data_IF_760831208747
#
_entry.id   IF_760831208747
#
_cell.length_a   1.000
_cell.length_b   1.000
_cell.length_c   1.000
_cell.angle_alpha   90.00
_cell.angle_beta   90.00
_cell.angle_gamma   90.00
#
_symmetry.space_group_name_H-M   'P 1'
#
loop_
_entity.id
_entity.type
_entity.pdbx_description
1 polymer ?
#
# COMPACT_ATOMS: atom_id res chain seq x y z
N UNK A 1 34.94 65.56 35.53
CA UNK A 1 34.94 64.48 34.76
C UNK A 1 33.75 63.49 35.18
N UNK A 2 33.42 62.66 33.51
CA UNK A 2 32.19 61.94 33.76
C UNK A 2 31.15 61.64 34.25
N UNK A 3 29.91 62.26 33.25
CA UNK A 3 28.37 61.99 33.44
C UNK A 3 28.52 60.83 32.79
N UNK A 4 28.44 59.06 33.50
CA UNK A 4 27.99 58.13 32.82
C UNK A 4 26.38 58.04 32.53
N UNK A 5 25.80 57.71 31.33
CA UNK A 5 24.92 57.71 30.82
C UNK A 5 24.23 56.03 31.34
N UNK A 6 23.59 55.59 31.78
CA UNK A 6 23.08 54.31 31.75
C UNK A 6 22.52 54.08 30.45
N UNK A 7 22.68 53.29 29.19
CA UNK A 7 21.15 52.91 28.60
C UNK A 7 21.04 51.62 28.04
N UNK A 8 19.66 51.17 28.96
CA UNK A 8 19.05 50.18 28.62
C UNK A 8 18.49 49.82 27.42
N UNK A 9 19.41 48.58 27.11
CA UNK A 9 18.96 47.74 25.83
C UNK A 9 18.04 46.82 26.72
N UNK A 10 16.92 46.45 26.05
CA UNK A 10 16.03 45.47 25.96
C UNK A 10 16.06 44.13 25.52
N UNK A 11 16.66 43.18 26.41
CA UNK A 11 17.16 41.67 26.48
C UNK A 11 15.82 41.15 25.76
N UNK A 12 15.30 40.78 24.37
CA UNK A 12 14.55 40.10 24.06
C UNK A 12 15.50 38.61 23.92
N UNK A 13 14.70 37.88 24.93
CA UNK A 13 14.58 36.82 25.15
C UNK A 13 13.67 35.97 24.13
N UNK A 14 14.17 35.21 23.13
CA UNK A 14 13.71 35.05 21.90
C UNK A 14 13.75 32.96 22.53
N UNK A 15 12.28 33.24 23.02
CA UNK A 15 11.85 31.27 23.81
C UNK A 15 12.10 30.69 22.47
N UNK A 16 12.68 30.09 21.84
CA UNK A 16 12.71 28.95 20.97
C UNK A 16 11.83 27.75 21.61
N UNK A 17 10.76 27.66 21.37
CA UNK A 17 9.81 27.05 21.91
C UNK A 17 10.63 25.55 20.45
N UNK A 18 11.69 24.70 21.14
CA UNK A 18 12.31 23.29 20.27
C UNK A 18 10.92 22.18 21.12
N UNK A 19 9.87 21.78 20.07
CA UNK A 19 9.16 20.69 19.81
C UNK A 19 9.82 19.79 19.97
N UNK A 20 10.49 18.95 21.15
CA UNK A 20 10.72 17.27 20.96
C UNK A 20 9.60 16.86 20.03
N UNK A 21 9.45 16.51 19.24
CA UNK A 21 8.15 15.48 18.76
C UNK A 21 8.93 14.34 19.56
N UNK A 22 8.21 13.57 20.53
CA UNK A 22 8.28 12.45 20.38
C UNK A 22 7.20 11.68 19.65
N UNK A 23 7.91 10.44 18.97
CA UNK A 23 7.00 10.10 17.76
C UNK A 23 6.44 8.83 18.46
N UNK A 24 5.16 9.44 19.25
CA UNK A 24 4.02 8.36 19.19
C UNK A 24 3.56 7.32 18.21
N UNK A 25 3.32 6.20 18.49
CA UNK A 25 3.23 5.60 17.42
C UNK A 25 1.96 6.42 16.57
N UNK A 26 1.54 6.70 15.75
CA UNK A 26 0.81 7.56 15.39
C UNK A 26 -0.45 7.08 14.60
N UNK A 27 -1.33 6.42 15.16
CA UNK A 27 -3.27 6.07 14.32
C UNK A 27 -2.86 7.51 13.23
N UNK A 28 -2.85 6.50 11.94
CA UNK A 28 -3.46 7.55 10.78
C UNK A 28 -4.96 7.71 10.51
N UNK A 29 -5.19 8.97 10.08
CA UNK A 29 -5.96 9.00 9.81
C UNK A 29 -6.51 9.09 8.05
N UNK A 30 -7.63 9.32 7.20
CA UNK A 30 -7.98 9.51 6.29
C UNK A 30 -7.38 10.61 5.21
N UNK A 31 -7.44 11.79 6.14
CA UNK A 31 -6.51 12.94 5.65
C UNK A 31 -5.49 12.86 5.34
N UNK A 32 -4.37 12.25 6.71
CA UNK A 32 -3.13 11.84 6.33
C UNK A 32 -2.81 10.96 5.02
N UNK A 33 -3.29 9.76 5.56
CA UNK A 33 -3.81 8.96 3.49
C UNK A 33 -3.45 9.62 2.58
N UNK A 34 -4.73 10.71 2.09
CA UNK A 34 -5.16 11.57 1.08
C UNK A 34 -4.12 12.18 0.26
N UNK A 35 -3.45 12.79 1.96
CA UNK A 35 -2.16 13.78 1.50
C UNK A 35 -1.01 12.68 0.94
N UNK A 36 -0.90 11.33 1.33
CA UNK A 36 0.14 10.55 1.37
C UNK A 36 0.39 10.78 -0.36
N UNK A 37 -0.85 10.95 -1.30
CA UNK A 37 -1.38 10.49 -2.75
C UNK A 37 -0.08 11.67 -3.25
N UNK A 38 0.06 12.74 -2.61
CA UNK A 38 0.73 13.89 -3.19
C UNK A 38 2.29 13.46 -3.62
N UNK A 39 2.82 12.41 -3.76
CA UNK A 39 4.12 11.57 -3.90
C UNK A 39 4.23 11.60 -5.09
N UNK A 40 5.09 12.31 -6.08
CA UNK A 40 5.49 12.27 -7.08
C UNK A 40 6.36 11.07 -7.78
N UNK A 41 7.15 10.38 -6.44
CA UNK A 41 7.92 9.65 -6.31
C UNK A 41 7.36 8.07 -6.84
N UNK A 42 6.18 7.79 -6.17
CA UNK A 42 5.08 7.17 -6.09
C UNK A 42 4.26 6.55 -7.53
N UNK A 43 3.76 8.55 -7.29
CA UNK A 43 3.00 8.14 -8.99
C UNK A 43 3.62 7.77 -10.35
N UNK A 44 5.02 7.80 -10.23
CA UNK A 44 6.20 7.67 -11.55
C UNK A 44 4.83 8.28 -13.07
N UNK A 45 5.06 9.02 -13.41
CA UNK A 45 4.25 9.63 -14.47
C UNK A 45 5.40 8.54 -15.90
N UNK A 46 4.61 8.78 -16.87
CA UNK A 46 5.37 8.66 -17.71
C UNK A 46 4.79 8.84 -18.99
N UNK A 47 5.14 8.56 -20.32
CA UNK A 47 4.25 9.11 -21.60
C UNK A 47 5.18 7.82 -21.88
N UNK A 48 3.93 6.66 -22.40
CA UNK A 48 4.76 5.62 -23.17
C UNK A 48 4.48 5.51 -24.50
N UNK A 49 4.06 5.95 -25.13
CA UNK A 49 3.03 6.18 -26.25
C UNK A 49 1.99 6.25 -26.80
N UNK A 50 1.35 6.43 -28.22
CA UNK A 50 0.73 7.48 -28.97
C UNK A 50 -0.73 5.69 -28.79
N UNK A 51 -1.73 6.31 -28.65
CA UNK A 51 -3.13 5.94 -29.02
C UNK A 51 -4.15 6.13 -30.55
N UNK A 52 -4.35 5.39 -31.48
CA UNK A 52 -5.09 6.10 -32.29
C UNK A 52 -6.40 5.28 -32.22
N UNK A 53 -7.55 6.60 -32.32
CA UNK A 53 -9.14 6.45 -32.18
C UNK A 53 -9.28 6.59 -33.85
N UNK A 54 -10.99 6.08 -33.89
CA UNK A 54 -11.40 6.49 -34.94
C UNK A 54 -12.76 7.36 -34.44
N UNK A 55 -12.43 8.80 -34.88
CA UNK A 55 -14.01 9.36 -34.87
C UNK A 55 -14.34 9.84 -35.53
N UNK A 56 -15.85 9.20 -36.23
CA UNK A 56 -17.02 9.66 -37.15
C UNK A 56 -18.05 10.28 -36.70
N UNK A 57 -18.17 11.12 -37.45
CA UNK A 57 -19.17 12.30 -37.88
C UNK A 57 -20.07 11.91 -39.10
N UNK A 58 -21.66 12.56 -39.11
CA UNK A 58 -22.33 12.27 -40.22
C UNK A 58 -21.55 12.67 -41.68
N UNK A 59 -20.40 13.58 -41.59
CA UNK A 59 -19.76 14.62 -42.49
C UNK A 59 -18.37 13.32 -42.59
N UNK A 60 -18.02 11.97 -42.48
CA UNK A 60 -17.03 11.70 -42.49
C UNK A 60 -15.88 10.90 -41.22
N UNK A 61 -15.09 10.43 -41.29
CA UNK A 61 -14.61 9.63 -40.30
C UNK A 61 -12.83 10.01 -40.34
N UNK A 62 -12.35 10.49 -39.18
CA UNK A 62 -10.96 10.98 -38.78
C UNK A 62 -10.22 10.08 -37.52
N UNK A 63 -9.07 10.19 -38.11
CA UNK A 63 -8.48 9.31 -37.03
C UNK A 63 -7.64 10.37 -36.16
N UNK A 64 -8.00 10.40 -34.87
CA UNK A 64 -7.40 11.01 -33.24
C UNK A 64 -6.60 10.29 -33.03
N UNK A 65 -5.27 10.66 -32.34
CA UNK A 65 -4.06 10.22 -31.62
C UNK A 65 -4.75 11.22 -30.07
N UNK A 66 -4.22 10.38 -29.14
CA UNK A 66 -3.86 10.50 -27.89
C UNK A 66 -2.68 10.20 -27.15
N UNK A 67 -1.95 10.54 -26.29
CA UNK A 67 -1.00 10.16 -25.34
C UNK A 67 -1.57 8.61 -24.26
N UNK A 68 -0.38 7.80 -24.74
CA UNK A 68 -0.66 6.69 -23.96
C UNK A 68 0.54 6.79 -22.68
N UNK A 69 -0.51 7.05 -21.76
CA UNK A 69 0.42 6.99 -20.07
C UNK A 69 0.53 5.87 -19.70
N UNK A 70 1.67 5.74 -18.72
CA UNK A 70 1.48 4.46 -17.42
C UNK A 70 2.33 5.13 -16.26
N UNK A 71 1.36 5.27 -15.01
CA UNK A 71 1.53 5.89 -14.09
C UNK A 71 1.38 4.48 -13.13
N UNK A 72 1.72 4.70 -11.43
CA UNK A 72 0.95 3.84 -10.40
C UNK A 72 -0.15 4.73 -9.89
N UNK A 73 -1.50 4.51 -9.67
CA UNK A 73 -2.23 4.82 -8.74
C UNK A 73 -2.36 4.05 -7.49
N UNK A 74 -2.36 4.86 -6.30
CA UNK A 74 -2.72 4.10 -4.89
C UNK A 74 -4.40 3.36 -5.32
N UNK A 75 -4.56 1.71 -5.33
CA UNK A 75 -5.37 1.44 -4.83
C UNK A 75 -6.01 1.09 -3.79
N UNK A 76 -5.18 0.81 -2.87
CA UNK A 76 -5.77 0.52 -1.40
C UNK A 76 -4.36 0.97 -0.38
N UNK A 77 -5.10 0.85 0.67
CA UNK A 77 -4.60 1.05 1.77
C UNK A 77 -4.48 -0.34 2.26
N UNK A 78 -3.51 -1.02 3.05
CA UNK A 78 -2.77 -2.51 3.31
C UNK A 78 -2.62 -2.43 4.87
N UNK A 79 -4.06 -2.45 6.01
CA UNK A 79 -3.16 -2.29 7.18
C UNK A 79 -2.52 -3.85 7.78
N UNK A 80 -1.84 -3.78 8.83
CA UNK A 80 -1.50 -4.95 9.48
C UNK A 80 -1.10 -4.58 10.90
N UNK A 81 -2.03 -5.56 11.63
CA UNK A 81 -2.44 -4.75 13.32
C UNK A 81 -2.26 -6.56 14.10
N UNK A 82 -1.43 -6.44 15.37
CA UNK A 82 -1.27 -7.71 16.06
C UNK A 82 -3.00 -8.00 16.87
N UNK A 83 -4.25 -6.76 16.98
CA UNK A 83 -5.07 -7.34 17.98
C UNK A 83 -6.41 -7.14 16.50
N UNK A 84 -7.43 -7.59 16.71
CA UNK A 84 -8.91 -7.21 16.01
C UNK A 84 -9.27 -6.09 17.10
N UNK A 85 -9.70 -5.09 15.68
CA UNK A 85 -9.94 -3.79 16.21
C UNK A 85 -8.58 -3.06 16.77
N UNK A 86 -7.41 -2.93 16.12
CA UNK A 86 -6.07 -2.73 16.64
C UNK A 86 -5.83 -1.79 15.23
N UNK A 87 -6.43 -1.95 13.99
CA UNK A 87 -6.20 -1.13 13.14
C UNK A 87 -5.56 0.54 12.98
N UNK A 88 -4.53 0.48 12.82
CA UNK A 88 -3.98 1.91 12.61
C UNK A 88 -4.73 3.04 12.39
N UNK A 89 -5.53 2.76 11.30
CA UNK A 89 -6.10 3.70 10.46
C UNK A 89 -7.47 3.77 11.67
N UNK A 90 -7.66 5.07 11.93
CA UNK A 90 -8.91 5.38 13.18
C UNK A 90 -10.66 5.27 12.82
N UNK A 91 -10.46 5.76 11.31
CA UNK A 91 -11.73 5.84 10.61
C UNK A 91 -12.36 3.86 10.31
N UNK A 92 -11.58 3.75 9.98
CA UNK A 92 -11.44 2.09 9.54
C UNK A 92 -11.04 0.66 10.66
N UNK A 93 -10.87 0.96 11.48
CA UNK A 93 -10.70 0.23 12.96
C UNK A 93 -11.72 -0.87 13.04
N UNK A 94 -13.19 0.14 13.21
CA UNK A 94 -14.30 -0.71 13.27
C UNK A 94 -14.88 -1.85 12.64
N UNK A 95 -13.99 -2.06 11.74
CA UNK A 95 -14.16 -3.18 10.64
C UNK A 95 -13.08 -4.09 11.21
N UNK A 96 -12.56 -4.29 11.94
CA UNK A 96 -11.77 -5.43 12.24
C UNK A 96 -12.45 -5.37 13.76
N UNK A 97 -13.28 -5.06 14.02
CA UNK A 97 -14.15 -5.80 15.13
C UNK A 97 -13.79 -6.78 15.67
N UNK A 98 -13.95 -7.29 16.82
CA UNK A 98 -13.84 -8.85 17.24
C UNK A 98 -14.83 -9.52 17.05
N UNK A 99 -14.84 -10.69 16.60
CA UNK A 99 -16.14 -12.16 16.12
C UNK A 99 -16.13 -13.38 17.15
N UNK A 100 -16.92 -14.21 17.27
CA UNK A 100 -17.12 -15.01 17.79
C UNK A 100 -15.84 -16.34 17.17
N UNK A 101 -15.50 -15.65 15.88
CA UNK A 101 -14.58 -16.91 15.11
C UNK A 101 -12.74 -16.29 15.03
N UNK A 102 -13.02 -15.04 15.59
CA UNK A 102 -11.80 -14.00 15.37
C UNK A 102 -12.05 -13.37 16.35
N UNK A 103 -11.70 -13.30 17.74
CA UNK A 103 -11.39 -12.80 18.91
C UNK A 103 -9.88 -11.80 19.70
N UNK A 104 -9.13 -12.36 19.13
CA UNK A 104 -8.28 -11.31 19.37
C UNK A 104 -7.06 -12.04 18.42
N UNK A 105 -5.83 -11.27 18.82
CA UNK A 105 -4.39 -11.37 17.68
C UNK A 105 -3.20 -11.74 18.85
N UNK A 106 -2.26 -11.05 18.38
CA UNK A 106 -0.89 -10.85 19.02
C UNK A 106 -0.48 -12.80 18.54
N UNK A 107 1.14 -11.97 19.12
CA UNK A 107 2.28 -12.38 19.43
C UNK A 107 2.50 -14.13 19.93
N UNK A 108 3.01 -15.17 19.92
CA UNK A 108 2.69 -15.61 20.34
C UNK A 108 3.34 -16.12 22.18
N UNK A 109 3.92 -16.69 22.86
CA UNK A 109 4.27 -17.42 24.20
C UNK A 109 5.29 -17.43 24.12
N UNK A 110 6.04 -16.62 25.32
CA UNK A 110 7.60 -17.35 25.34
C UNK A 110 7.43 -17.68 26.82
N UNK A 111 8.99 -18.81 27.64
CA UNK A 111 8.28 -18.82 28.62
C UNK A 111 9.38 -18.36 29.68
N UNK A 112 9.74 -17.55 28.96
CA UNK A 112 11.52 -16.62 29.75
C UNK A 112 10.81 -14.97 29.10
N UNK A 113 11.15 -14.03 30.10
CA UNK A 113 10.74 -12.77 29.61
C UNK A 113 12.41 -12.33 28.52
N UNK A 114 13.16 -12.87 28.38
CA UNK A 114 14.32 -12.56 27.70
C UNK A 114 14.12 -13.13 26.38
N UNK A 115 13.60 -14.07 26.45
CA UNK A 115 13.32 -14.84 25.08
C UNK A 115 12.52 -14.08 24.10
N UNK A 116 13.29 -13.54 23.04
CA UNK A 116 12.28 -13.68 21.71
C UNK A 116 11.29 -13.86 20.93
N UNK A 117 10.00 -13.55 20.99
CA UNK A 117 8.88 -14.12 20.15
C UNK A 117 8.86 -14.22 18.73
N UNK A 118 9.52 -15.12 17.87
CA UNK A 118 9.46 -15.50 16.42
C UNK A 118 8.50 -15.89 15.47
N UNK A 119 7.25 -16.46 16.93
CA UNK A 119 5.96 -17.05 15.61
C UNK A 119 5.26 -15.15 15.96
N UNK A 120 4.70 -14.46 15.23
CA UNK A 120 3.94 -13.38 15.25
C UNK A 120 3.08 -13.70 14.34
N UNK A 121 1.84 -13.05 14.80
CA UNK A 121 0.66 -13.08 14.46
C UNK A 121 -0.07 -11.70 14.17
N UNK A 122 -0.46 -11.06 12.60
CA UNK A 122 -1.04 -10.02 12.52
C UNK A 122 -2.63 -10.37 11.71
N UNK A 123 -3.77 -9.27 11.70
CA UNK A 123 -4.58 -9.41 10.89
C UNK A 123 -4.07 -8.30 9.86
N UNK A 124 -4.69 -8.48 8.88
CA UNK A 124 -4.62 -7.78 7.78
C UNK A 124 -5.65 -6.83 7.22
N UNK A 125 -6.13 -5.70 7.17
CA UNK A 125 -7.13 -4.80 5.89
C UNK A 125 -6.73 -4.34 4.89
N UNK A 126 -7.96 -5.02 3.85
CA UNK A 126 -7.14 -4.12 2.56
C UNK A 126 -8.75 -3.41 2.16
N UNK A 127 -8.21 -2.00 2.18
CA UNK A 127 -9.74 -1.23 2.37
C UNK A 127 -9.23 0.00 1.03
N UNK A 128 -9.97 0.46 0.25
CA UNK A 128 -9.80 1.23 -1.29
C UNK A 128 -9.23 2.63 -1.14
N UNK A 129 -8.47 3.11 -1.78
CA UNK A 129 -7.43 4.21 -1.34
C UNK A 129 -8.83 5.71 -1.24
N UNK A 130 -8.71 6.44 -0.05
CA UNK A 130 -9.80 7.51 -0.16
C UNK A 130 -9.07 8.57 -0.83
N UNK A 131 -7.80 8.73 -1.37
CA UNK A 131 -7.21 10.11 -2.09
C UNK A 131 -7.12 9.87 -3.63
N UNK A 132 -7.89 8.57 -4.06
CA UNK A 132 -7.91 8.80 -5.45
C UNK A 132 -8.48 10.21 -6.51
N UNK A 133 -9.88 10.80 -5.64
CA UNK A 133 -9.76 12.28 -6.70
C UNK A 133 -8.57 12.83 -6.04
N UNK A 134 -7.84 13.32 -5.09
CA UNK A 134 -6.87 14.20 -4.99
C UNK A 134 -5.80 14.01 -5.72
N UNK A 135 -5.49 12.63 -6.13
CA UNK A 135 -4.58 11.84 -6.82
C UNK A 135 -4.56 12.92 -8.37
N UNK A 136 -6.08 12.35 -8.53
CA UNK A 136 -6.59 12.76 -9.79
C UNK A 136 -6.41 14.00 -10.06
N UNK A 137 -6.79 15.41 -9.21
CA UNK A 137 -6.36 16.36 -9.41
C UNK A 137 -4.83 16.92 -9.89
N UNK A 138 -4.20 16.19 -8.88
CA UNK A 138 -2.58 16.34 -8.80
C UNK A 138 -1.90 15.95 -9.93
N UNK A 139 -2.35 14.28 -10.44
CA UNK A 139 -1.60 14.34 -11.86
C UNK A 139 -2.32 14.52 -12.84
N UNK A 140 -3.49 15.14 -12.71
CA UNK A 140 -3.79 16.05 -14.28
C UNK A 140 -3.11 17.40 -14.09
N UNK A 141 -2.29 18.00 -13.18
CA UNK A 141 -1.72 19.26 -13.55
C UNK A 141 -0.38 18.49 -14.74
N UNK A 142 -0.02 16.80 -14.78
CA UNK A 142 0.86 16.56 -15.41
C UNK A 142 0.19 15.52 -17.22
N UNK A 143 -0.95 15.58 -16.66
CA UNK A 143 -1.80 14.70 -18.04
C UNK A 143 -3.10 14.20 -17.63
N UNK A 144 -3.54 13.57 -18.88
CA UNK A 144 -4.16 12.08 -18.72
C UNK A 144 -3.90 11.24 -17.46
N UNK A 145 -4.63 11.11 -16.59
CA UNK A 145 -4.51 10.17 -15.45
C UNK A 145 -5.56 8.91 -15.88
N UNK A 146 -5.13 7.48 -15.26
CA UNK A 146 -5.38 6.57 -15.19
C UNK A 146 -6.81 6.15 -14.51
N UNK A 147 -7.60 5.41 -14.30
CA UNK A 147 -8.44 5.17 -13.59
C UNK A 147 -7.92 3.90 -12.65
N UNK A 148 -8.53 3.94 -11.20
CA UNK A 148 -7.98 2.52 -10.71
C UNK A 148 -8.92 1.48 -10.44
N UNK A 149 -8.74 0.70 -10.21
CA UNK A 149 -9.76 -0.71 -10.09
C UNK A 149 -10.31 -0.36 -9.05
N UNK A 150 -10.16 0.23 -8.05
CA UNK A 150 -11.17 0.35 -6.73
C UNK A 150 -11.61 1.60 -6.25
N UNK A 151 -12.36 1.57 -5.69
CA UNK A 151 -13.28 2.43 -5.26
C UNK A 151 -13.32 3.05 -3.79
N UNK A 152 -12.97 4.10 -3.14
CA UNK A 152 -12.52 4.39 -2.18
C UNK A 152 -13.68 4.15 -0.49
N UNK A 153 -12.38 3.41 -0.11
CA UNK A 153 -12.63 3.57 1.58
C UNK A 153 -14.03 2.21 1.40
N UNK A 154 -13.96 1.37 0.31
CA UNK A 154 -14.47 -0.33 0.06
C UNK A 154 -14.07 -1.13 0.58
N UNK A 155 -13.90 -1.87 1.72
CA UNK A 155 -13.24 -2.86 2.17
C UNK A 155 -13.25 -4.11 1.31
N UNK A 156 -12.14 -4.71 0.81
CA UNK A 156 -11.52 -5.73 -0.04
C UNK A 156 -11.07 -6.76 0.71
N UNK A 157 -10.31 -6.80 1.45
CA UNK A 157 -10.32 -7.88 2.57
C UNK A 157 -10.27 -7.22 3.88
N UNK A 158 -10.72 -8.29 4.66
CA UNK A 158 -11.02 -7.89 6.01
C UNK A 158 -10.23 -9.57 7.01
N UNK A 159 -9.69 -9.58 7.11
CA UNK A 159 -8.86 -10.98 7.78
C UNK A 159 -9.88 -11.58 8.96
N UNK A 160 -10.42 -10.40 9.76
CA UNK A 160 -11.17 -10.90 10.76
C UNK A 160 -12.89 -11.73 10.46
N UNK A 161 -13.15 -11.28 8.82
CA UNK A 161 -14.06 -11.97 8.26
C UNK A 161 -13.80 -13.27 7.47
N UNK A 162 -12.57 -13.66 7.25
CA UNK A 162 -11.78 -14.59 6.36
C UNK A 162 -10.90 -15.65 7.62
N UNK A 163 -11.32 -16.17 8.82
CA UNK A 163 -10.85 -16.74 10.00
C UNK A 163 -10.43 -18.24 9.21
N UNK A 164 -10.98 -19.18 8.31
CA UNK A 164 -10.58 -20.17 7.81
C UNK A 164 -9.23 -20.44 6.78
N UNK A 165 -8.98 -19.18 5.84
CA UNK A 165 -7.85 -19.74 5.44
C UNK A 165 -6.99 -18.37 6.29
N UNK A 166 -7.36 -17.06 6.57
CA UNK A 166 -6.48 -16.29 7.42
C UNK A 166 -6.03 -16.62 8.72
N UNK A 167 -6.82 -17.30 9.59
CA UNK A 167 -5.90 -17.76 11.40
C UNK A 167 -5.90 -18.79 11.12
N UNK A 168 -6.68 -19.93 10.36
CA UNK A 168 -6.48 -21.77 10.44
C UNK A 168 -5.30 -21.56 9.32
N UNK A 169 -4.79 -20.76 8.30
CA UNK A 169 -4.11 -21.17 7.26
C UNK A 169 -4.43 -22.43 6.15
N UNK A 170 -6.29 -22.83 6.54
CA UNK A 170 -6.85 -23.27 5.37
C UNK A 170 -7.78 -23.23 4.23
N UNK A 171 -7.31 -22.70 3.15
CA UNK A 171 -6.38 -24.05 2.12
C UNK A 171 -4.95 -23.75 2.33
N UNK A 172 -4.73 -22.55 2.36
CA UNK A 172 -3.29 -22.24 1.63
C UNK A 172 -1.93 -23.04 2.16
N UNK A 173 -2.23 -23.70 3.47
CA UNK A 173 -1.23 -25.11 3.04
C UNK A 173 -1.09 -25.74 2.60
N UNK A 174 -2.24 -26.35 1.58
CA UNK A 174 -1.65 -27.38 0.35
C UNK A 174 -0.90 -26.63 -0.65
N UNK A 175 -1.57 -25.45 -1.15
CA UNK A 175 -0.51 -24.84 -2.10
C UNK A 175 1.00 -25.40 -2.38
N UNK A 176 1.41 -25.69 -3.46
CA UNK A 176 3.00 -26.05 -4.03
C UNK A 176 3.86 -25.16 -3.12
N UNK A 177 3.35 -23.91 -3.00
CA UNK A 177 4.43 -22.62 -3.11
C UNK A 177 4.63 -22.81 -1.29
N UNK A 178 3.40 -23.23 -0.48
CA UNK A 178 3.82 -23.36 0.42
C UNK A 178 4.48 -24.69 1.51
N UNK A 179 4.56 -25.95 0.21
CA UNK A 179 5.24 -27.10 0.67
C UNK A 179 6.72 -26.41 0.33
N UNK A 180 6.67 -25.94 -0.81
CA UNK A 180 8.52 -25.86 -1.47
C UNK A 180 9.04 -24.95 -1.10
N UNK A 181 10.02 -24.95 -0.10
CA UNK A 181 11.00 -23.65 0.45
C UNK A 181 11.61 -23.01 -0.44
N UNK A 182 11.08 -21.44 -0.42
CA UNK A 182 12.23 -20.58 -1.69
C UNK A 182 11.40 -20.48 -2.48
N UNK A 183 10.31 -20.88 -2.36
CA UNK A 183 8.61 -20.57 -3.47
C UNK A 183 8.51 -19.14 -2.81
N UNK A 184 8.34 -18.02 -3.99
CA UNK A 184 7.09 -16.90 -2.90
C UNK A 184 7.57 -16.57 -2.18
N UNK A 185 8.86 -16.07 -1.81
CA UNK A 185 9.25 -15.60 -0.78
C UNK A 185 9.45 -13.64 -0.79
N UNK A 186 9.13 -13.33 0.17
CA UNK A 186 9.66 -11.85 0.31
C UNK A 186 11.11 -11.68 0.99
N UNK A 187 12.12 -11.28 -0.52
CA UNK A 187 13.61 -11.08 -0.66
C UNK A 187 14.02 -12.36 -0.41
N UNK A 188 15.28 -12.54 -0.52
CA UNK A 188 16.34 -13.89 -0.56
C UNK A 188 17.10 -14.13 0.15
N UNK A 189 17.33 -15.43 0.70
CA UNK A 189 18.05 -15.88 1.44
C UNK A 189 19.71 -15.37 0.54
N UNK A 190 19.81 -15.37 -0.63
CA UNK A 190 21.22 -15.10 -1.12
C UNK A 190 22.09 -13.87 -1.28
N UNK A 191 20.89 -12.81 -0.68
CA UNK A 191 21.46 -11.77 -1.02
C UNK A 191 20.83 -11.44 0.52
N UNK A 192 20.90 -12.02 1.62
CA UNK A 192 20.88 -11.93 3.12
C UNK A 192 19.49 -10.83 3.47
N UNK A 193 18.04 -10.82 2.54
CA UNK A 193 17.13 -9.78 2.68
C UNK A 193 15.87 -10.12 2.83
N UNK A 194 16.16 -12.07 3.27
CA UNK A 194 14.87 -12.95 3.28
C UNK A 194 14.20 -11.93 5.01
N UNK A 195 12.64 -11.68 4.13
CA UNK A 195 11.93 -11.13 5.11
C UNK A 195 10.98 -12.47 6.00
N UNK A 196 10.60 -13.39 4.75
CA UNK A 196 9.67 -14.25 5.43
C UNK A 196 8.63 -15.19 3.58
N UNK A 197 7.79 -16.20 3.91
CA UNK A 197 7.91 -16.66 3.46
C UNK A 197 6.14 -15.54 2.43
N UNK A 198 5.52 -15.73 1.47
CA UNK A 198 4.13 -14.99 1.16
C UNK A 198 3.12 -16.48 1.23
N UNK A 199 3.37 -17.85 1.05
CA UNK A 199 2.46 -18.89 1.31
C UNK A 199 2.84 -19.72 2.67
N UNK A 200 1.73 -19.81 3.23
CA UNK A 200 0.82 -19.77 3.70
C UNK A 200 0.50 -18.49 3.42
N UNK A 201 -1.15 -17.55 2.90
CA UNK A 201 -1.53 -16.68 3.04
C UNK A 201 -2.30 -16.43 4.29
N UNK A 202 -1.91 -16.62 5.45
CA UNK A 202 -2.19 -16.59 6.45
C UNK A 202 -1.68 -15.55 6.73
N UNK A 203 -2.06 -15.30 8.71
CA UNK A 203 -1.55 -14.57 9.90
C UNK A 203 -0.17 -14.83 10.29
N UNK A 204 0.12 -15.61 10.67
CA UNK A 204 0.90 -16.10 10.90
C UNK A 204 2.74 -16.28 10.09
N UNK A 205 3.35 -15.55 10.92
CA UNK A 205 4.96 -15.54 10.85
C UNK A 205 6.21 -15.68 11.52
N UNK A 206 6.87 -16.90 10.32
CA UNK A 206 8.31 -17.17 11.75
C UNK A 206 8.67 -15.92 11.04
N UNK A 207 9.53 -14.86 11.96
CA UNK A 207 10.11 -13.79 12.24
C UNK A 207 10.47 -13.29 13.59
N UNK A 208 11.53 -12.91 13.71
CA UNK A 208 12.13 -11.91 15.12
C UNK A 208 11.62 -10.50 14.88
N UNK A 209 11.63 -9.68 13.65
CA UNK A 209 11.40 -8.46 13.47
C UNK A 209 9.91 -8.26 12.90
N UNK A 210 9.14 -7.12 14.35
CA UNK A 210 7.70 -6.92 13.97
C UNK A 210 7.67 -5.96 12.63
N UNK A 211 8.37 -5.32 12.48
CA UNK A 211 8.28 -4.31 11.21
C UNK A 211 8.00 -5.38 9.54
N UNK A 212 9.18 -6.23 9.81
CA UNK A 212 9.24 -7.01 8.77
C UNK A 212 7.65 -8.83 8.18
N UNK A 213 7.67 -8.74 9.69
CA UNK A 213 5.99 -9.53 10.05
C UNK A 213 5.31 -8.44 9.41
N UNK A 214 4.64 -7.24 9.93
CA UNK A 214 3.66 -6.61 9.06
C UNK A 214 3.56 -6.21 7.73
N UNK A 215 4.82 -6.27 7.06
CA UNK A 215 5.31 -5.64 5.48
C UNK A 215 4.61 -7.44 4.69
N UNK A 216 5.28 -8.55 5.43
CA UNK A 216 4.73 -9.76 4.74
C UNK A 216 3.63 -10.21 4.62
N UNK A 217 2.72 -9.52 5.77
CA UNK A 217 1.47 -9.74 6.12
C UNK A 217 0.60 -8.69 5.18
N UNK A 218 1.29 -7.44 4.62
CA UNK A 218 0.33 -6.42 4.25
C UNK A 218 0.91 -7.14 2.37
N UNK A 219 1.85 -7.49 2.19
CA UNK A 219 1.83 -8.44 1.15
C UNK A 219 1.18 -9.57 0.51
N UNK A 220 0.93 -10.49 1.80
CA UNK A 220 0.16 -11.39 1.53
C UNK A 220 -1.47 -11.04 1.44
N UNK A 221 -1.91 -10.23 1.85
CA UNK A 221 -3.21 -9.21 2.00
C UNK A 221 -3.57 -9.00 0.60
N UNK A 222 -2.40 -7.89 -0.26
CA UNK A 222 -2.31 -7.52 -1.26
C UNK A 222 -2.72 -8.64 -2.88
N UNK A 223 -1.85 -9.37 -2.34
CA UNK A 223 -1.37 -10.67 -3.03
C UNK A 223 -2.95 -11.19 -3.45
N UNK A 224 -3.87 -11.99 -2.28
CA UNK A 224 -5.31 -12.12 -2.43
C UNK A 224 -5.85 -11.36 -3.29
N UNK A 225 -6.17 -9.70 -2.64
CA UNK A 225 -7.23 -9.40 -3.02
C UNK A 225 -6.77 -9.12 -5.16
N UNK A 226 -5.78 -8.94 -5.27
CA UNK A 226 -4.94 -9.00 -6.91
C UNK A 226 -5.05 -10.44 -7.51
N UNK A 227 -5.78 -11.20 -7.37
CA UNK A 227 -5.98 -12.64 -7.92
C UNK A 227 -7.44 -12.33 -7.84
N UNK A 228 -8.02 -13.71 -8.73
CA UNK A 228 -9.13 -14.44 -9.04
C UNK A 228 -9.15 -15.45 -8.13
N UNK A 229 -10.26 -16.06 -7.48
CA UNK A 229 -10.47 -17.47 -7.58
C UNK A 229 -9.36 -17.58 -6.29
N UNK A 230 -9.10 -17.20 -5.40
CA UNK A 230 -8.70 -17.26 -4.24
C UNK A 230 -9.10 -18.15 -3.38
N UNK A 231 -8.80 -18.80 -2.20
CA UNK A 231 -10.14 -19.64 -1.37
C UNK A 231 -10.04 -18.88 -0.10
N UNK A 232 -10.10 -17.58 -0.21
CA UNK A 232 -10.48 -16.41 0.86
C UNK A 232 -11.51 -15.91 0.71
N UNK A 233 -11.71 -15.22 2.05
CA UNK A 233 -13.18 -13.94 1.63
C UNK A 233 -12.61 -12.50 1.61
N UNK A 234 -12.78 -12.27 0.22
CA UNK A 234 -12.81 -11.18 -0.42
C UNK A 234 -13.61 -10.38 -1.78
N UNK A 235 -12.92 -9.74 -1.82
CA UNK A 235 -13.78 -8.74 -3.50
C UNK A 235 -12.27 -8.61 -4.13
N UNK A 236 -12.04 -9.08 -5.41
CA UNK A 236 -10.87 -8.75 -6.09
C UNK A 236 -10.77 -7.27 -6.58
N UNK A 237 -9.51 -7.27 -6.55
CA UNK A 237 -9.29 -5.30 -6.59
C UNK A 237 -8.99 -5.91 -8.06
N UNK A 238 -9.85 -6.22 -9.21
CA UNK A 238 -9.59 -6.12 -10.80
C UNK A 238 -9.98 -5.54 -11.74
N UNK A 239 -9.85 -4.61 -12.32
CA UNK A 239 -10.51 -4.08 -13.59
C UNK A 239 -10.39 -4.79 -14.97
N UNK A 240 -11.58 -4.98 -15.19
CA UNK A 240 -11.41 -5.51 -17.06
C UNK A 240 -11.10 -4.68 -17.93
N UNK A 241 -9.98 -4.54 -18.41
CA UNK A 241 -8.87 -3.97 -19.82
C UNK A 241 -10.16 -3.78 -20.90
N UNK A 242 -10.38 -2.69 -21.62
CA UNK A 242 -11.11 -1.91 -22.20
C UNK A 242 -10.23 -1.37 -23.68
N UNK A 243 -10.74 -0.93 -24.57
CA UNK A 243 -9.86 -0.33 -25.47
C UNK A 243 -9.16 1.33 -24.92
N UNK A 244 -7.96 0.67 -25.34
CA UNK A 244 -7.34 2.47 -24.46
C UNK A 244 -6.78 2.12 -22.93
N UNK A 245 -6.77 1.05 -22.23
CA UNK A 245 -7.02 0.59 -20.83
C UNK A 245 -6.62 -0.10 -20.29
N UNK A 246 -5.26 -0.30 -20.04
CA UNK A 246 -4.43 -1.55 -19.79
C UNK A 246 -3.90 -1.55 -17.96
N UNK A 247 -5.35 -2.33 -17.18
CA UNK A 247 -5.30 -2.49 -15.71
C UNK A 247 -3.84 -2.90 -15.12
N UNK A 248 -4.27 -3.01 -13.61
CA UNK A 248 -3.04 -3.49 -13.24
C UNK A 248 -3.14 -5.10 -12.77
N UNK A 249 -2.30 -5.79 -13.14
CA UNK A 249 -2.22 -7.16 -13.15
C UNK A 249 -1.49 -7.75 -11.46
N UNK A 250 -1.99 -8.86 -11.39
CA UNK A 250 -1.71 -9.55 -9.91
C UNK A 250 -0.44 -9.20 -9.18
N UNK A 251 -0.39 -8.56 -8.20
CA UNK A 251 0.58 -8.21 -7.52
C UNK A 251 1.58 -9.24 -7.01
N UNK A 252 2.84 -9.23 -7.46
CA UNK A 252 4.18 -10.01 -6.89
C UNK A 252 5.59 -9.47 -5.81
N UNK A 253 5.92 -10.08 -5.23
CA UNK A 253 6.85 -9.57 -4.23
C UNK A 253 8.37 -9.29 -4.76
N UNK A 254 8.76 -8.00 -4.82
CA UNK A 254 10.22 -7.78 -5.11
C UNK A 254 10.38 -7.58 -6.29
N UNK A 255 8.51 -7.45 -6.88
CA UNK A 255 8.62 -6.92 -8.56
C UNK A 255 7.97 -5.86 -8.29
N UNK A 256 8.77 -4.70 -8.87
CA UNK A 256 8.06 -3.12 -8.79
C UNK A 256 7.04 -3.07 -10.16
N UNK A 257 6.99 -3.76 -11.14
CA UNK A 257 6.18 -3.54 -12.00
C UNK A 257 4.92 -4.15 -12.22
N UNK A 258 4.40 -4.50 -10.67
CA UNK A 258 3.47 -5.20 -10.89
C UNK A 258 2.79 -4.18 -9.09
N UNK A 259 3.52 -3.84 -8.49
CA UNK A 259 3.07 -3.00 -7.26
C UNK A 259 4.03 -2.36 -7.01
N UNK A 260 3.83 -1.13 -5.46
CA UNK A 260 4.58 -0.66 -5.06
C UNK A 260 4.09 -0.36 -3.54
N UNK A 261 4.41 -0.72 -2.34
CA UNK A 261 4.26 0.12 -0.98
C UNK A 261 4.86 1.72 -0.73
N UNK A 262 4.10 1.87 -0.33
CA UNK A 262 3.62 3.43 0.28
C UNK A 262 3.96 3.06 1.86
N UNK A 263 5.17 3.40 2.71
CA UNK A 263 4.52 3.14 4.39
C UNK A 263 4.47 4.55 5.10
N UNK A 264 3.33 5.02 5.34
CA UNK A 264 1.65 5.61 5.85
C UNK A 264 2.63 5.25 7.64
N UNK A 265 2.46 4.53 8.11
CA UNK A 265 2.60 4.33 9.74
C UNK A 265 3.58 2.52 10.26
N UNK A 266 4.62 3.24 10.85
CA UNK A 266 4.64 4.06 11.37
C UNK A 266 5.31 5.66 11.46
N UNK A 267 6.06 5.53 10.12
CA UNK A 267 6.35 6.94 10.10
C UNK A 267 6.23 7.31 8.51
N UNK A 268 5.34 7.97 8.48
CA UNK A 268 4.99 8.62 6.98
C UNK A 268 6.10 8.67 5.96
N UNK A 269 6.17 7.51 4.95
CA UNK A 269 7.52 7.86 4.10
C UNK A 269 6.80 8.54 2.29
N UNK A 270 7.44 9.76 2.45
CA UNK A 270 7.25 10.07 0.81
C UNK A 270 7.29 9.29 -0.21
N UNK A 271 8.22 8.15 0.05
CA UNK A 271 8.94 7.46 -1.33
C UNK A 271 7.65 5.99 -1.06
N UNK A 272 8.32 5.11 -2.38
CA UNK A 272 7.76 3.65 -2.70
C UNK A 272 8.56 3.16 -3.00
N UNK A 273 8.52 1.96 -2.56
CA UNK A 273 9.48 0.65 -2.83
C UNK A 273 9.20 -0.57 -2.99
N UNK A 274 9.31 -1.54 -3.65
CA UNK A 274 8.76 -3.05 -3.03
C UNK A 274 9.12 -3.29 -2.16
N UNK A 275 8.77 -4.31 -1.50
CA UNK A 275 9.31 -5.33 0.15
C UNK A 275 10.44 -6.36 -1.05
N UNK A 276 11.80 -6.62 -0.58
CA UNK A 276 12.53 -6.09 1.03
C UNK A 276 12.35 -4.59 0.83
N UNK A 277 12.44 -3.84 2.06
CA UNK A 277 13.24 -2.00 1.78
C UNK A 277 14.86 -2.43 1.77
N UNK A 278 15.60 -1.23 1.69
CA UNK A 278 17.30 -1.33 2.54
C UNK A 278 16.78 -0.50 3.72
N UNK A 279 15.77 0.50 3.92
CA UNK A 279 15.75 1.63 4.90
C UNK A 279 15.75 1.31 6.27
N UNK A 280 16.09 2.09 7.45
CA UNK A 280 15.60 1.19 8.40
C UNK A 280 14.44 0.84 8.64
N UNK A 281 14.30 -0.23 9.51
CA UNK A 281 13.04 -0.91 9.83
C UNK A 281 12.86 -0.13 10.78
N UNK A 282 11.65 0.78 11.42
CA UNK A 282 11.49 1.44 12.52
C UNK A 282 10.04 0.70 12.69
N UNK A 283 9.99 -0.54 14.11
CA UNK A 283 8.87 -1.06 14.73
C UNK A 283 8.07 -0.26 15.27
N UNK A 284 6.62 -0.87 15.06
CA UNK A 284 5.16 0.54 15.66
C UNK A 284 5.27 -0.64 17.29
N UNK A 285 4.94 0.39 17.87
CA UNK A 285 4.90 0.50 19.61
C UNK A 285 3.63 -0.32 19.52
N UNK A 286 2.77 -0.55 19.04
CA UNK A 286 1.34 -1.20 19.46
C UNK A 286 1.22 -2.37 18.29
N UNK A 287 2.45 -2.27 17.54
CA UNK A 287 2.73 -3.51 16.49
C UNK A 287 1.65 -3.41 15.07
N UNK A 288 0.76 -2.14 14.97
CA UNK A 288 -0.24 -1.28 13.72
C UNK A 288 0.97 -1.04 12.47
N UNK A 289 0.83 -1.39 11.92
CA UNK A 289 1.27 -1.00 10.41
C UNK A 289 0.27 -0.80 9.49
N UNK A 290 0.86 0.49 8.54
CA UNK A 290 -0.24 0.56 7.04
C UNK A 290 0.80 0.65 5.81
N UNK A 291 0.29 0.53 4.47
CA UNK A 291 1.34 0.69 3.95
C UNK A 291 -0.30 1.18 2.82
N UNK A 292 0.04 2.36 1.93
CA UNK A 292 -0.49 2.58 0.06
C UNK A 292 0.04 1.60 -0.65
N UNK A 293 -0.50 0.43 -1.12
CA UNK A 293 -0.40 -0.12 -2.16
C UNK A 293 -0.66 0.48 -3.70
N UNK A 294 0.29 0.98 -4.13
CA UNK A 294 0.59 1.53 -5.30
C UNK A 294 1.05 0.87 -6.87
N UNK A 295 -0.16 0.38 -7.42
CA UNK A 295 -0.23 -0.04 -8.71
C UNK A 295 -0.34 0.27 -10.35
N UNK A 296 0.85 -0.30 -11.03
CA UNK A 296 0.85 0.33 -12.59
C UNK A 296 -0.46 -0.32 -13.31
N UNK A 297 -0.66 1.36 -13.76
CA UNK A 297 -1.85 1.40 -14.89
C UNK A 297 -1.09 1.81 -16.35
N UNK A 298 -1.55 1.57 -17.72
CA UNK A 298 -1.60 2.36 -18.87
C UNK A 298 -2.88 2.59 -19.34
N UNK A 299 -2.95 3.81 -20.11
CA UNK A 299 -4.09 4.15 -20.78
C UNK A 299 -4.26 5.17 -21.43
N UNK A 300 -5.07 5.69 -22.20
CA UNK A 300 -5.24 6.49 -23.05
C UNK A 300 -6.60 7.35 -22.97
N UNK A 301 -6.54 8.89 -23.35
CA UNK A 301 -7.57 9.72 -22.94
C UNK A 301 -8.61 9.17 -24.53
N UNK A 302 -9.16 8.87 -24.32
CA UNK A 302 -10.61 8.45 -25.57
C UNK A 302 -11.01 9.59 -26.34
N UNK A 303 -10.41 9.36 -27.17
CA UNK A 303 -10.55 10.90 -28.48
C UNK A 303 -11.95 10.61 -29.75
N UNK A 304 -11.98 9.37 -29.90
CA UNK A 304 -12.99 8.96 -30.72
C UNK A 304 -14.15 7.96 -30.21
N UNK A 305 -14.57 6.97 -30.97
CA UNK A 305 -15.49 6.25 -30.78
C UNK A 305 -15.03 4.81 -30.92
N UNK A 306 -14.40 4.57 -31.90
CA UNK A 306 -13.55 3.33 -32.27
C UNK A 306 -12.19 3.69 -31.72
N UNK A 307 -11.63 2.24 -30.88
CA UNK A 307 -10.04 2.87 -30.75
C UNK A 307 -9.82 1.43 -32.04
N UNK A 308 -8.48 1.98 -32.32
CA UNK A 308 -7.49 1.26 -33.84
C UNK A 308 -6.38 0.62 -33.31
N UNK A 309 -5.86 1.06 -31.91
CA UNK A 309 -4.84 0.03 -31.80
C UNK A 309 -3.42 1.14 -31.40
N UNK A 310 -2.12 1.04 -30.59
CA UNK A 310 -1.64 2.14 -30.06
C UNK A 310 -0.05 1.91 -30.20
N UNK A 311 0.86 2.61 -30.08
CA UNK A 311 2.24 2.27 -30.42
C UNK A 311 3.14 2.42 -29.15
N UNK A 312 4.03 1.87 -28.74
CA UNK A 312 4.73 2.40 -27.56
C UNK A 312 6.15 2.93 -28.19
N UNK A 313 6.37 3.67 -27.30
CA UNK A 313 7.72 4.57 -26.86
C UNK A 313 8.56 3.34 -26.51
N UNK A 314 9.91 3.26 -27.32
CA UNK A 314 11.06 2.37 -26.71
C UNK A 314 11.56 3.32 -25.36
#
# INVERSE_FOLDING_TARGET
MRRSRFVIRPLSLAITFSLSFSASAAAITSATIIASTLSPTCLEYRVVGICYWLLCTPFGCKVKTSTKVRHYVPDAVVSAYSNTGANPWIEMSPLGTPNPMAQAGNDGTTNHVAENNIIKFKEADVIGHPGGATLSQFASASGYVCKGATLPLVPYFLSTLDPIAWRYGVPEAVYPEALIPGLREVGSLLSASSWGNVYPRSGFLNQTDDYKTGAVIAQRAGDVVTRLGQAHVYLPMLALPYPGYWPAGALREGDASTGKWQELTPVLNPTCATFPTILPNIDSQDGGYAWALWRPYSCCQRRGQTFLGSTDFL
#
